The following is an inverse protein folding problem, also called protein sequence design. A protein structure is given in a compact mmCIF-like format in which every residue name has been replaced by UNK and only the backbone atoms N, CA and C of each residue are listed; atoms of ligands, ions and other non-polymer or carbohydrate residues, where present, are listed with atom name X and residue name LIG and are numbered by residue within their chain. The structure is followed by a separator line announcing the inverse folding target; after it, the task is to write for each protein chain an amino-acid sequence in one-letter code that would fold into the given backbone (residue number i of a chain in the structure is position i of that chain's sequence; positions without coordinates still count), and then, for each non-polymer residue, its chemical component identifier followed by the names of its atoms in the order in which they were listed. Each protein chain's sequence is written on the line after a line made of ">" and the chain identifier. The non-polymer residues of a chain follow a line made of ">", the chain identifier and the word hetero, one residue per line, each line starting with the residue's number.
data_IF_798635179615
#
_entry.id   IF_798635179615
#
_cell.length_a   1.000
_cell.length_b   1.000
_cell.length_c   1.000
_cell.angle_alpha   90.00
_cell.angle_beta   90.00
_cell.angle_gamma   90.00
#
_symmetry.space_group_name_H-M   'P 1'
#
loop_
_entity.id
_entity.type
_entity.pdbx_description
1 polymer ?
#
# COMPACT_ATOMS: atom_id res chain seq x y z
N UNK A 1 43.25 57.77 -12.89
CA UNK A 1 41.97 57.97 -13.04
C UNK A 1 41.35 56.55 -13.65
N UNK A 2 41.49 55.69 -13.00
CA UNK A 2 40.79 54.17 -13.25
C UNK A 2 40.10 53.45 -12.19
N UNK A 3 39.03 52.78 -11.82
CA UNK A 3 38.05 52.44 -11.23
C UNK A 3 36.49 53.07 -10.88
N UNK A 4 35.72 53.37 -12.10
CA UNK A 4 34.25 53.58 -11.74
C UNK A 4 33.24 53.06 -12.68
N UNK A 5 34.11 52.40 -13.58
CA UNK A 5 33.24 51.46 -14.90
C UNK A 5 32.45 50.29 -14.41
N UNK A 6 32.64 49.84 -13.41
CA UNK A 6 32.45 48.01 -12.94
C UNK A 6 31.42 47.79 -12.66
N UNK A 7 30.17 48.78 -11.94
CA UNK A 7 29.15 48.99 -11.28
C UNK A 7 27.71 49.08 -12.14
N UNK A 8 28.45 48.82 -13.48
CA UNK A 8 26.63 48.19 -14.21
C UNK A 8 26.55 47.40 -14.87
N UNK A 9 27.23 45.90 -14.50
CA UNK A 9 26.89 44.42 -15.06
C UNK A 9 25.39 43.93 -14.37
N UNK A 10 24.77 44.60 -13.15
CA UNK A 10 24.03 44.05 -12.40
C UNK A 10 22.42 44.09 -13.50
N UNK A 11 22.43 43.99 -14.64
CA UNK A 11 20.91 43.78 -15.03
C UNK A 11 20.61 42.61 -16.35
N UNK A 12 21.02 41.04 -16.30
CA UNK A 12 20.29 40.79 -17.22
C UNK A 12 21.11 39.07 -16.33
N UNK A 13 20.41 38.69 -15.48
CA UNK A 13 20.31 37.13 -14.52
C UNK A 13 18.55 36.78 -15.08
N UNK A 14 18.45 35.98 -15.86
CA UNK A 14 16.62 36.16 -15.82
C UNK A 14 16.29 35.32 -17.39
N UNK A 15 17.10 34.76 -18.14
CA UNK A 15 16.68 33.59 -18.71
C UNK A 15 16.26 32.32 -18.98
N UNK A 16 14.98 32.20 -18.23
CA UNK A 16 14.58 30.94 -17.68
C UNK A 16 13.91 30.25 -18.90
N UNK A 17 14.96 29.14 -19.00
CA UNK A 17 15.31 28.08 -20.10
C UNK A 17 13.80 27.64 -20.01
N UNK A 18 12.65 27.82 -20.38
CA UNK A 18 11.31 27.17 -20.46
C UNK A 18 10.70 26.97 -21.79
N UNK A 19 11.00 26.44 -22.64
CA UNK A 19 10.74 26.49 -23.67
C UNK A 19 10.85 24.63 -24.39
N UNK A 20 10.67 24.08 -23.82
CA UNK A 20 10.08 22.38 -23.90
C UNK A 20 8.84 22.17 -23.37
N UNK A 21 8.03 22.68 -23.39
CA UNK A 21 6.25 21.98 -23.18
C UNK A 21 6.07 21.43 -24.65
N UNK A 22 5.79 20.14 -25.05
CA UNK A 22 5.16 19.97 -26.29
C UNK A 22 3.79 20.22 -26.01
N UNK A 23 2.93 21.15 -26.46
CA UNK A 23 1.45 20.65 -26.88
C UNK A 23 1.26 20.16 -27.78
N UNK A 24 1.15 18.77 -27.25
CA UNK A 24 0.28 17.92 -27.84
C UNK A 24 -1.20 18.20 -27.88
N UNK A 25 -1.62 19.03 -28.80
CA UNK A 25 -2.84 19.69 -29.43
C UNK A 25 -3.29 18.35 -30.02
N UNK A 26 -4.01 17.89 -29.94
CA UNK A 26 -4.22 16.35 -30.25
C UNK A 26 -6.28 17.06 -30.39
N UNK A 27 -6.22 17.29 -31.68
CA UNK A 27 -7.67 18.01 -31.72
C UNK A 27 -8.32 16.46 -32.07
N UNK A 28 -8.99 16.06 -30.58
CA UNK A 28 -9.94 14.86 -30.61
C UNK A 28 -11.23 15.61 -30.71
N UNK A 29 -11.90 15.63 -32.52
CA UNK A 29 -13.16 15.79 -32.67
C UNK A 29 -14.02 14.57 -32.59
N UNK A 30 -13.96 13.53 -31.62
CA UNK A 30 -15.01 12.73 -31.28
C UNK A 30 -15.60 13.16 -30.12
N UNK A 31 -17.17 13.24 -30.01
CA UNK A 31 -18.01 13.10 -28.86
C UNK A 31 -17.53 11.66 -28.31
N UNK A 32 -16.65 11.78 -27.25
CA UNK A 32 -15.88 10.66 -26.06
C UNK A 32 -17.50 10.85 -25.62
N UNK A 33 -18.23 9.52 -25.84
CA UNK A 33 -19.37 8.53 -25.25
C UNK A 33 -19.29 8.51 -23.98
N UNK A 34 -18.75 9.04 -23.01
CA UNK A 34 -18.29 8.52 -21.81
C UNK A 34 -19.48 8.95 -20.80
N UNK A 35 -19.62 7.37 -21.71
CA UNK A 35 -20.96 6.60 -21.15
C UNK A 35 -20.11 6.38 -19.07
N UNK A 36 -20.97 6.84 -18.22
CA UNK A 36 -20.04 7.64 -17.45
C UNK A 36 -19.41 6.69 -16.36
N UNK A 37 -18.43 6.68 -16.16
CA UNK A 37 -17.37 5.48 -15.76
C UNK A 37 -17.44 5.65 -14.32
N UNK A 38 -18.34 6.12 -13.50
CA UNK A 38 -18.78 5.98 -12.38
C UNK A 38 -20.41 5.19 -12.35
N UNK A 39 -20.84 5.66 -13.44
CA UNK A 39 -22.77 4.57 -13.62
C UNK A 39 -22.60 3.15 -13.46
N UNK A 40 -21.27 2.93 -14.62
CA UNK A 40 -20.73 1.83 -14.61
C UNK A 40 -20.07 1.15 -13.31
N UNK A 41 -19.19 2.23 -12.86
CA UNK A 41 -18.49 1.60 -11.32
C UNK A 41 -19.33 1.33 -10.62
N UNK A 42 -20.53 1.65 -10.68
CA UNK A 42 -21.72 1.25 -9.07
C UNK A 42 -22.00 0.11 -9.56
N UNK A 43 -22.63 -0.01 -11.44
CA UNK A 43 -23.31 -1.23 -11.41
C UNK A 43 -22.31 -2.41 -11.44
N UNK A 44 -21.19 -2.44 -11.85
CA UNK A 44 -20.27 -3.24 -11.62
C UNK A 44 -19.78 -3.48 -10.05
N UNK A 45 -20.07 -3.12 -9.29
CA UNK A 45 -19.56 -3.46 -7.84
C UNK A 45 -21.41 -3.78 -7.40
N UNK A 46 -22.22 -3.54 -7.92
CA UNK A 46 -23.51 -4.27 -7.42
C UNK A 46 -23.09 -5.82 -7.96
N UNK A 47 -23.16 -5.60 -9.58
CA UNK A 47 -22.61 -7.08 -10.24
C UNK A 47 -21.69 -8.45 -9.31
N UNK A 48 -20.83 -7.67 -8.62
CA UNK A 48 -19.51 -8.53 -8.26
C UNK A 48 -20.47 -8.85 -7.25
N UNK A 49 -20.91 -8.08 -6.17
CA UNK A 49 -22.03 -8.20 -4.82
C UNK A 49 -22.64 -9.24 -5.63
N UNK A 50 -23.57 -9.43 -6.32
CA UNK A 50 -24.51 -10.36 -6.73
C UNK A 50 -23.86 -11.41 -7.33
N UNK A 51 -23.15 -11.96 -8.38
CA UNK A 51 -22.21 -13.21 -8.71
C UNK A 51 -21.71 -13.72 -7.50
N UNK A 52 -21.04 -13.00 -6.70
CA UNK A 52 -20.10 -13.63 -5.48
C UNK A 52 -20.89 -13.79 -4.28
N UNK A 53 -22.32 -14.09 -4.41
CA UNK A 53 -23.12 -14.41 -3.85
C UNK A 53 -23.70 -16.04 -3.80
N UNK A 54 -23.76 -16.45 -3.20
CA UNK A 54 -24.42 -18.02 -3.33
C UNK A 54 -25.53 -18.42 -3.41
N UNK A 55 -26.49 -17.12 -2.85
CA UNK A 55 -27.95 -16.60 -3.45
C UNK A 55 -28.39 -16.21 -4.86
N UNK A 56 -27.23 -16.15 -5.90
CA UNK A 56 -26.93 -15.92 -7.01
C UNK A 56 -27.88 -17.08 -7.80
N UNK A 57 -26.83 -18.59 -7.37
CA UNK A 57 -27.18 -19.43 -7.95
C UNK A 57 -27.91 -20.25 -7.65
N UNK A 58 -28.45 -20.41 -6.20
CA UNK A 58 -30.31 -20.91 -6.04
C UNK A 58 -31.27 -19.72 -6.58
N UNK A 59 -30.99 -18.85 -6.95
CA UNK A 59 -32.44 -17.76 -7.78
C UNK A 59 -32.25 -18.17 -9.02
N UNK A 60 -30.88 -18.21 -9.89
CA UNK A 60 -30.91 -19.32 -11.18
C UNK A 60 -31.61 -20.55 -11.34
N UNK A 61 -31.20 -21.09 -10.34
CA UNK A 61 -31.41 -22.56 -10.11
C UNK A 61 -33.04 -22.64 -10.06
N UNK A 62 -33.58 -21.79 -9.16
CA UNK A 62 -35.26 -21.94 -9.15
C UNK A 62 -35.89 -21.46 -10.26
N UNK A 63 -35.24 -20.26 -11.05
CA UNK A 63 -35.72 -19.63 -12.17
C UNK A 63 -35.84 -20.55 -13.14
N UNK A 64 -34.83 -21.88 -13.60
CA UNK A 64 -34.80 -22.76 -14.19
C UNK A 64 -36.04 -23.83 -14.23
N UNK A 65 -35.73 -23.80 -12.62
CA UNK A 65 -36.97 -25.07 -12.30
C UNK A 65 -38.02 -24.86 -12.46
N UNK A 66 -38.35 -23.19 -11.83
CA UNK A 66 -39.83 -22.67 -12.67
C UNK A 66 -40.15 -22.80 -13.82
N UNK A 67 -39.70 -22.11 -14.81
CA UNK A 67 -39.37 -22.51 -16.47
C UNK A 67 -39.84 -23.77 -16.34
N UNK A 68 -39.30 -25.12 -15.96
CA UNK A 68 -39.59 -25.78 -16.79
C UNK A 68 -40.59 -27.13 -16.41
N UNK A 69 -40.63 -26.64 -14.85
CA UNK A 69 -42.53 -26.92 -14.32
C UNK A 69 -43.30 -26.37 -15.14
N UNK A 70 -43.54 -25.01 -15.08
CA UNK A 70 -44.48 -24.21 -15.58
C UNK A 70 -44.65 -24.97 -17.33
N UNK A 71 -43.46 -25.18 -18.11
CA UNK A 71 -43.77 -25.67 -19.77
C UNK A 71 -44.08 -27.20 -19.43
N UNK A 72 -44.03 -28.08 -18.54
CA UNK A 72 -43.88 -29.19 -18.53
C UNK A 72 -45.96 -29.07 -18.12
N UNK A 73 -45.98 -28.69 -17.07
CA UNK A 73 -47.40 -28.72 -16.29
C UNK A 73 -48.74 -27.92 -16.89
N UNK A 74 -48.21 -27.11 -17.80
CA UNK A 74 -49.04 -26.05 -18.15
C UNK A 74 -50.21 -26.29 -19.21
N UNK A 75 -50.75 -26.41 -19.73
CA UNK A 75 -51.81 -27.17 -20.55
C UNK A 75 -51.56 -26.87 -21.94
N UNK A 76 -51.50 -27.55 -23.22
CA UNK A 76 -50.76 -27.33 -24.93
C UNK A 76 -50.87 -25.94 -24.96
N UNK A 77 -52.23 -25.47 -24.70
CA UNK A 77 -52.72 -24.17 -25.16
C UNK A 77 -51.68 -22.81 -24.29
N UNK A 78 -51.36 -23.11 -23.60
CA UNK A 78 -50.15 -22.41 -22.87
C UNK A 78 -48.95 -22.44 -22.43
N UNK A 79 -48.36 -23.69 -23.35
CA UNK A 79 -46.79 -23.82 -23.01
C UNK A 79 -46.42 -22.91 -23.79
N UNK A 80 -45.23 -22.11 -23.49
CA UNK A 80 -44.20 -21.18 -24.33
C UNK A 80 -43.24 -22.11 -24.83
N UNK A 81 -42.79 -22.88 -23.92
CA UNK A 81 -41.30 -23.58 -24.67
C UNK A 81 -41.87 -25.04 -24.72
N UNK A 82 -42.06 -25.81 -25.71
CA UNK A 82 -41.82 -26.86 -25.10
C UNK A 82 -40.79 -27.57 -25.96
N UNK A 83 -40.77 -29.11 -25.05
CA UNK A 83 -39.58 -29.82 -24.81
C UNK A 83 -38.82 -29.78 -26.25
N UNK A 84 -37.57 -29.58 -26.82
CA UNK A 84 -35.91 -28.89 -26.18
C UNK A 84 -35.87 -28.02 -25.19
N UNK A 85 -36.67 -26.83 -25.02
CA UNK A 85 -36.67 -25.76 -24.64
C UNK A 85 -35.77 -24.91 -25.02
N UNK A 86 -35.97 -24.74 -26.24
CA UNK A 86 -35.44 -23.64 -27.31
C UNK A 86 -35.12 -22.06 -26.50
N UNK A 87 -36.59 -21.58 -26.22
CA UNK A 87 -36.35 -20.69 -25.68
C UNK A 87 -35.46 -20.17 -24.56
N UNK A 88 -35.79 -21.14 -23.35
CA UNK A 88 -34.40 -21.22 -22.29
C UNK A 88 -33.28 -21.54 -23.20
N UNK A 89 -32.88 -22.24 -24.05
CA UNK A 89 -31.46 -22.32 -24.25
C UNK A 89 -31.22 -21.12 -25.25
N UNK A 90 -32.24 -20.47 -25.78
CA UNK A 90 -31.72 -18.96 -26.58
C UNK A 90 -31.83 -17.98 -25.24
N UNK A 91 -31.96 -17.73 -24.36
CA UNK A 91 -31.79 -16.83 -23.02
C UNK A 91 -30.47 -16.88 -22.77
N UNK A 92 -30.65 -18.49 -21.66
CA UNK A 92 -28.94 -18.62 -21.26
C UNK A 92 -27.88 -18.80 -22.44
N UNK A 93 -28.07 -18.79 -23.38
CA UNK A 93 -26.65 -18.93 -24.15
C UNK A 93 -26.71 -17.04 -24.76
N UNK A 94 -27.47 -16.27 -24.49
CA UNK A 94 -27.61 -14.74 -24.82
C UNK A 94 -27.13 -13.91 -23.36
N UNK A 95 -27.74 -14.64 -22.57
CA UNK A 95 -27.23 -14.42 -21.12
C UNK A 95 -25.30 -14.72 -20.90
N UNK A 96 -24.87 -15.97 -21.35
CA UNK A 96 -23.38 -15.93 -21.50
C UNK A 96 -22.69 -15.05 -22.35
N UNK A 97 -23.28 -14.95 -23.53
CA UNK A 97 -22.61 -13.93 -24.39
C UNK A 97 -22.47 -12.50 -23.94
N UNK A 98 -23.48 -11.73 -23.57
CA UNK A 98 -23.22 -10.57 -22.54
C UNK A 98 -23.05 -10.55 -21.20
N UNK A 99 -22.36 -11.31 -20.42
CA UNK A 99 -21.98 -11.42 -19.50
C UNK A 99 -20.34 -11.15 -19.42
N UNK A 100 -19.93 -11.94 -20.82
CA UNK A 100 -18.00 -11.87 -20.64
C UNK A 100 -17.96 -10.30 -20.98
N UNK A 101 -18.42 -9.56 -21.98
CA UNK A 101 -17.87 -8.21 -22.00
C UNK A 101 -18.14 -7.17 -20.89
N UNK A 102 -18.91 -7.71 -20.23
CA UNK A 102 -18.97 -7.00 -18.74
C UNK A 102 -18.47 -7.00 -17.91
N UNK A 103 -18.03 -8.47 -17.67
CA UNK A 103 -16.87 -9.28 -16.80
C UNK A 103 -15.64 -8.59 -17.25
N UNK A 104 -15.02 -8.76 -18.68
CA UNK A 104 -14.10 -8.13 -18.89
C UNK A 104 -13.73 -6.47 -18.44
N UNK A 105 -14.62 -6.01 -18.56
CA UNK A 105 -15.16 -4.48 -17.71
C UNK A 105 -14.70 -4.19 -16.55
N UNK A 106 -15.71 -5.02 -15.42
CA UNK A 106 -15.53 -5.15 -14.06
C UNK A 106 -13.75 -5.70 -14.08
N UNK A 107 -13.15 -6.56 -14.74
CA UNK A 107 -11.74 -7.13 -13.93
C UNK A 107 -10.65 -5.87 -15.00
N UNK A 108 -10.89 -4.95 -15.83
CA UNK A 108 -10.25 -4.26 -15.88
C UNK A 108 -10.34 -3.29 -14.81
N UNK A 109 -11.10 -2.66 -14.47
CA UNK A 109 -10.88 -1.79 -13.29
C UNK A 109 -10.30 -2.14 -12.16
N UNK A 110 -10.54 -4.05 -11.56
CA UNK A 110 -10.31 -4.52 -10.90
C UNK A 110 -8.26 -4.67 -10.97
N UNK A 111 -7.98 -4.73 -12.14
CA UNK A 111 -6.54 -4.92 -12.26
C UNK A 111 -6.23 -3.14 -12.04
N UNK A 112 -6.84 -2.70 -12.28
CA UNK A 112 -5.96 -0.88 -12.24
C UNK A 112 -6.26 -0.51 -11.04
N UNK A 113 -7.23 -1.12 -9.51
CA UNK A 113 -7.16 -1.16 -8.77
C UNK A 113 -5.88 -1.72 -7.93
N UNK A 114 -5.47 -3.34 -8.25
CA UNK A 114 -4.91 -4.19 -7.59
C UNK A 114 -3.43 -3.95 -8.53
N UNK A 115 -2.88 -2.73 -9.53
CA UNK A 115 -2.22 -2.23 -9.86
C UNK A 115 -1.15 -0.95 -8.66
N UNK A 116 -2.69 -0.01 -8.82
CA UNK A 116 -2.29 1.01 -7.65
C UNK A 116 -1.41 0.47 -6.08
N UNK A 117 -2.63 -0.22 -6.21
CA UNK A 117 -2.01 -1.44 -4.38
C UNK A 117 -0.61 -1.91 -4.66
N UNK A 118 -0.24 -2.57 -5.83
CA UNK A 118 0.75 -3.34 -6.07
C UNK A 118 2.14 -2.23 -5.82
N UNK A 119 2.11 -0.57 -6.19
CA UNK A 119 2.52 0.30 -6.70
C UNK A 119 3.31 1.21 -4.87
N UNK A 120 2.13 0.71 -4.85
CA UNK A 120 2.35 1.63 -3.36
C UNK A 120 2.77 0.65 -2.20
N UNK A 121 2.17 -0.44 -2.10
CA UNK A 121 2.78 -1.85 -1.49
C UNK A 121 4.69 -1.53 -2.19
N UNK A 122 4.72 -2.04 -2.79
CA UNK A 122 6.51 -1.25 -3.41
C UNK A 122 7.20 -0.16 -2.57
N UNK A 123 6.15 0.36 -2.95
CA UNK A 123 6.90 2.25 -2.23
C UNK A 123 7.25 1.86 -0.77
N UNK A 124 6.01 1.52 -0.40
CA UNK A 124 6.20 0.90 1.34
C UNK A 124 7.33 -0.13 1.65
N UNK A 125 7.30 -1.11 0.83
CA UNK A 125 8.64 -1.95 1.33
C UNK A 125 9.80 -1.24 0.85
N UNK A 126 10.06 -0.28 0.06
CA UNK A 126 11.43 -0.09 -0.12
C UNK A 126 11.48 1.43 0.84
N UNK A 127 10.85 1.54 1.69
CA UNK A 127 11.01 2.91 2.61
C UNK A 127 11.06 1.70 3.54
N UNK A 128 10.32 0.66 3.90
CA UNK A 128 10.45 0.01 4.88
C UNK A 128 11.93 -0.74 5.65
N UNK A 129 12.46 -0.85 4.12
CA UNK A 129 13.91 -0.81 3.38
C UNK A 129 14.97 -0.39 4.53
N UNK A 130 14.44 0.91 3.91
CA UNK A 130 15.45 2.11 4.01
C UNK A 130 15.52 2.25 5.82
N UNK A 131 13.92 2.71 6.36
CA UNK A 131 14.52 2.38 7.74
C UNK A 131 15.07 1.72 8.42
N UNK A 132 14.89 0.06 7.97
CA UNK A 132 15.69 -0.78 8.72
C UNK A 132 16.96 -0.68 8.15
N UNK A 133 17.57 -0.44 7.03
CA UNK A 133 19.53 -0.28 7.19
C UNK A 133 19.43 1.16 7.83
N UNK A 134 18.61 2.28 8.40
CA UNK A 134 18.57 3.43 9.44
C UNK A 134 18.87 2.50 10.48
N UNK A 135 17.84 1.74 10.86
CA UNK A 135 18.04 1.27 12.42
C UNK A 135 19.08 0.54 12.66
N UNK A 136 19.37 -0.35 11.71
CA UNK A 136 20.82 -1.25 11.58
C UNK A 136 21.84 -0.11 11.95
N UNK A 137 21.96 1.04 10.96
CA UNK A 137 22.96 1.84 11.07
C UNK A 137 23.21 2.33 12.76
N UNK A 138 22.19 2.87 13.11
CA UNK A 138 21.82 3.83 14.40
C UNK A 138 22.38 2.51 15.72
N UNK A 139 21.56 1.53 15.57
CA UNK A 139 22.13 0.36 16.47
C UNK A 139 23.98 0.15 16.55
N UNK A 140 24.13 -0.15 15.26
CA UNK A 140 25.53 -0.55 15.40
C UNK A 140 26.40 0.95 16.37
N UNK A 141 25.90 2.07 15.53
CA UNK A 141 26.86 3.56 15.85
C UNK A 141 26.91 2.96 17.73
N UNK A 142 25.17 3.30 17.97
CA UNK A 142 24.89 3.06 19.43
C UNK A 142 25.88 1.91 20.15
N UNK A 143 25.87 0.73 19.57
CA UNK A 143 26.55 -0.44 20.33
C UNK A 143 28.17 -0.19 20.36
N UNK A 144 28.82 0.87 19.43
CA UNK A 144 30.38 1.07 19.16
C UNK A 144 30.28 2.06 20.27
N UNK A 145 29.61 2.84 20.64
CA UNK A 145 29.72 4.08 21.95
C UNK A 145 29.40 3.44 23.01
N UNK A 146 28.75 2.83 23.01
CA UNK A 146 28.34 1.85 24.66
C UNK A 146 29.39 0.79 24.75
N UNK A 147 30.25 0.39 24.10
CA UNK A 147 31.27 -0.85 24.02
C UNK A 147 32.70 0.59 24.54
N UNK A 148 33.09 1.49 23.84
CA UNK A 148 34.02 2.77 24.04
C UNK A 148 33.84 3.03 25.46
N UNK A 149 32.85 3.16 26.13
CA UNK A 149 32.43 3.55 27.56
C UNK A 149 32.36 2.31 28.00
N UNK A 150 33.23 1.23 27.75
CA UNK A 150 34.36 0.50 28.65
C UNK A 150 33.71 -0.02 30.04
N UNK A 151 32.35 -0.50 29.84
CA UNK A 151 31.26 -0.59 30.82
C UNK A 151 31.88 -2.21 32.13
N UNK A 152 33.09 -2.81 31.50
CA UNK A 152 33.27 -3.83 32.46
C UNK A 152 34.80 -3.26 32.78
N UNK A 153 35.58 -2.67 32.74
CA UNK A 153 36.84 -2.66 33.07
C UNK A 153 37.12 -1.43 33.36
N UNK A 154 36.26 -0.27 33.13
CA UNK A 154 35.55 1.08 34.02
C UNK A 154 35.05 0.99 35.03
N UNK A 155 34.26 -0.08 35.24
CA UNK A 155 33.22 -0.40 36.45
C UNK A 155 34.37 -1.50 37.47
N UNK A 156 34.86 -2.50 37.04
CA UNK A 156 35.83 -3.05 37.64
C UNK A 156 36.68 -2.28 38.43
N UNK A 157 37.61 -1.06 37.81
CA UNK A 157 38.46 -0.02 38.41
C UNK A 157 38.10 0.51 39.15
N UNK A 158 37.02 1.05 38.67
CA UNK A 158 35.86 2.03 39.99
C UNK A 158 35.78 1.02 41.06
N UNK A 159 34.62 0.42 40.85
CA UNK A 159 35.07 -0.72 42.21
C UNK A 159 35.97 -1.02 42.55
N UNK A 160 36.80 -1.09 42.46
CA UNK A 160 38.29 -1.42 43.11
C UNK A 160 39.14 -0.34 43.47
N UNK A 161 39.10 1.33 42.77
CA UNK A 161 39.18 2.20 43.82
C UNK A 161 38.17 2.25 44.66
N UNK A 162 37.36 2.54 44.87
CA UNK A 162 36.09 2.71 46.00
C UNK A 162 36.39 1.72 46.95
N UNK A 163 36.89 0.23 46.74
CA UNK A 163 37.12 -0.72 48.17
C UNK A 163 38.51 -0.44 48.64
N UNK A 164 39.21 0.35 47.55
CA UNK A 164 40.74 0.85 48.07
C UNK A 164 40.61 1.85 49.10
N UNK A 165 39.60 2.79 48.77
CA UNK A 165 39.73 3.84 49.89
C UNK A 165 39.34 3.80 50.82
N UNK A 166 37.94 3.02 50.88
CA UNK A 166 37.42 2.29 51.97
C UNK A 166 38.00 1.11 53.06
N UNK A 167 39.31 0.45 52.27
CA UNK A 167 40.39 -0.27 53.26
C UNK A 167 41.15 0.70 53.72
N UNK A 168 41.52 2.47 52.95
CA UNK A 168 42.71 2.92 54.20
C UNK A 168 41.78 4.05 54.94
N UNK A 169 40.28 3.95 54.21
CA UNK A 169 40.16 4.94 55.54
C UNK A 169 40.12 3.69 56.95
N UNK A 170 39.74 2.52 56.65
CA UNK A 170 39.52 1.64 58.34
C UNK A 170 40.95 1.51 58.65
N UNK A 171 42.30 1.59 57.69
CA UNK A 171 43.72 1.75 58.30
C UNK A 171 43.92 2.56 59.30
N UNK A 172 43.34 3.65 58.71
CA UNK A 172 43.75 5.05 59.48
C UNK A 172 42.82 5.13 60.78
N UNK A 173 41.92 4.71 60.39
CA UNK A 173 40.80 4.19 61.92
C UNK A 173 41.66 3.70 63.03
N UNK A 174 42.13 2.03 62.19
CA UNK A 174 42.55 1.01 63.18
C UNK A 174 43.82 2.07 63.90
N UNK A 175 44.57 2.49 63.04
CA UNK A 175 45.99 3.29 64.02
C UNK A 175 45.73 4.46 64.63
N UNK A 176 44.43 5.46 64.70
CA UNK A 176 43.67 6.18 65.59
C UNK A 176 43.80 5.59 66.85
N UNK A 177 42.94 4.41 67.05
CA UNK A 177 42.44 3.09 68.03
C UNK A 177 43.49 2.50 68.64
N UNK A 178 44.78 2.43 67.85
CA UNK A 178 45.80 1.87 68.47
C UNK A 178 46.90 2.74 68.95
N UNK A 179 46.80 4.22 68.53
CA UNK A 179 47.91 5.45 69.24
C UNK A 179 46.95 5.67 70.54
N UNK A 180 45.59 5.29 70.81
CA UNK A 180 44.72 6.10 71.87
C UNK A 180 44.83 4.93 73.05
N UNK A 181 45.22 3.28 72.37
CA UNK A 181 45.04 2.59 74.00
C UNK A 181 46.73 2.10 74.24
N UNK A 182 48.01 3.03 74.10
CA UNK A 182 49.07 3.26 74.27
C UNK A 182 49.26 4.46 75.12
#
# INVERSE_FOLDING_TARGET
>A
MSERSERRSAARAGHSDKLDQPQEQRARVLPRITLSQEAFGVLSEQFARLMGTAGFIIGMTVFVAVWVVWNIAAPVNLRFDEFPFIFLTLMLSLQASYAAPLILLAQNRQADRDRVTLEQDRARDERNLADTEFLTREVASLRIALREQATRDFVRSELRNLLEELEERSLIRGEDEAATER
#
